data_IF_171672077056
#
_entry.id   IF_171672077056
#
_cell.length_a   1.000
_cell.length_b   1.000
_cell.length_c   1.000
_cell.angle_alpha   90.00
_cell.angle_beta   90.00
_cell.angle_gamma   90.00
#
_symmetry.space_group_name_H-M   'P 1'
#
loop_
_entity.id
_entity.type
_entity.pdbx_description
1 polymer ?
#
# COMPACT_ATOMS: atom_id res chain seq x y z
N UNK A 1 25.30 -17.91 0.84
CA UNK A 1 25.65 -16.73 0.84
C UNK A 1 24.90 -16.08 -0.61
N UNK A 2 23.97 -15.61 -0.90
CA UNK A 2 23.13 -15.59 -2.03
C UNK A 2 21.71 -14.79 -1.52
N UNK A 3 21.17 -13.44 -2.19
CA UNK A 3 20.71 -12.75 -1.26
C UNK A 3 19.59 -12.27 -3.12
N UNK A 4 18.69 -12.50 -3.18
CA UNK A 4 17.76 -11.81 -4.07
C UNK A 4 16.39 -11.43 -4.09
N UNK A 5 15.90 -10.08 -3.66
CA UNK A 5 15.12 -9.16 -4.42
C UNK A 5 13.49 -9.28 -4.10
N UNK A 6 12.52 -7.91 -4.22
CA UNK A 6 11.22 -8.16 -3.98
C UNK A 6 10.88 -6.31 -4.04
N UNK A 7 9.81 -6.32 -4.84
CA UNK A 7 9.18 -4.87 -5.59
C UNK A 7 8.74 -4.44 -4.88
N UNK A 8 8.93 -3.02 -4.68
CA UNK A 8 7.69 -1.88 -3.85
C UNK A 8 6.82 -0.93 -4.79
N UNK A 9 5.92 -1.05 -5.10
CA UNK A 9 4.70 -0.58 -6.05
C UNK A 9 3.77 0.15 -4.62
N UNK A 10 4.41 1.32 -4.76
CA UNK A 10 3.62 2.87 -3.76
C UNK A 10 2.37 3.35 -4.84
N UNK A 11 0.79 3.38 -4.40
CA UNK A 11 -0.11 3.39 -5.05
C UNK A 11 -0.96 4.78 -4.26
N UNK A 12 -0.61 6.21 -4.45
CA UNK A 12 -1.52 7.33 -3.75
C UNK A 12 -3.01 7.40 -4.78
N UNK A 13 -3.58 6.81 -4.62
CA UNK A 13 -5.29 6.82 -4.79
C UNK A 13 -5.93 7.90 -4.10
N UNK A 14 -6.14 9.22 -4.34
CA UNK A 14 -6.80 10.23 -3.58
C UNK A 14 -8.26 9.91 -3.97
N UNK A 15 -9.03 9.29 -3.39
CA UNK A 15 -10.51 9.53 -3.23
C UNK A 15 -11.21 10.74 -3.18
N UNK A 16 -12.14 11.52 -3.86
CA UNK A 16 -12.57 12.23 -3.63
C UNK A 16 -14.07 11.76 -2.86
N UNK A 17 -14.57 12.18 -1.86
CA UNK A 17 -15.76 12.15 -1.27
C UNK A 17 -17.07 12.17 -2.41
N UNK A 18 -18.19 11.37 -1.75
CA UNK A 18 -19.26 11.89 -2.54
C UNK A 18 -19.94 13.47 -2.12
N UNK A 19 -20.56 14.14 -2.67
CA UNK A 19 -20.71 15.66 -2.90
C UNK A 19 -22.53 15.22 -3.30
N UNK A 20 -22.98 15.30 -2.55
CA UNK A 20 -24.38 15.84 -2.53
C UNK A 20 -24.75 16.90 -2.48
N UNK A 21 -24.12 17.86 -3.46
CA UNK A 21 -24.77 19.66 -3.43
C UNK A 21 -24.68 19.83 -4.80
N UNK A 22 -25.92 20.59 -5.38
CA UNK A 22 -25.82 21.01 -6.99
C UNK A 22 -24.99 21.50 -7.60
N UNK A 23 -25.00 21.21 -8.93
CA UNK A 23 -23.94 21.76 -9.98
C UNK A 23 -24.03 23.63 -10.07
N UNK A 24 -23.09 23.84 -9.81
CA UNK A 24 -22.55 24.89 -10.68
C UNK A 24 -20.83 25.98 -10.54
N UNK A 25 -20.04 25.13 -10.83
CA UNK A 25 -18.98 26.13 -10.47
C UNK A 25 -18.44 25.88 -11.41
N UNK A 26 -16.94 27.00 -12.28
CA UNK A 26 -16.36 26.81 -13.41
C UNK A 26 -15.42 25.98 -13.13
N UNK A 27 -15.08 25.30 -14.46
CA UNK A 27 -14.11 24.44 -14.62
C UNK A 27 -12.43 25.59 -15.09
N UNK A 28 -11.88 26.32 -13.67
CA UNK A 28 -10.62 27.14 -13.89
C UNK A 28 -9.95 26.50 -13.20
N UNK A 29 -8.52 25.83 -13.48
CA UNK A 29 -7.74 25.19 -12.80
C UNK A 29 -6.77 26.69 -12.32
N UNK A 30 -7.12 27.04 -11.41
CA UNK A 30 -6.45 28.00 -10.67
C UNK A 30 -5.43 28.26 -9.16
N UNK A 31 -5.31 27.13 -9.29
CA UNK A 31 -4.68 26.79 -7.54
C UNK A 31 -3.26 27.45 -8.06
N UNK A 32 -3.12 28.60 -7.97
CA UNK A 32 -1.79 29.55 -8.18
C UNK A 32 -0.99 29.61 -7.39
N UNK A 33 -1.12 28.70 -6.47
CA UNK A 33 -0.30 29.11 -5.22
C UNK A 33 1.40 28.69 -5.46
N UNK A 34 2.43 29.43 -5.15
CA UNK A 34 3.44 29.18 -5.76
C UNK A 34 3.79 27.55 -5.63
N UNK A 35 5.05 27.26 -6.26
CA UNK A 35 5.60 25.73 -6.09
C UNK A 35 6.14 25.99 -4.84
N UNK A 36 6.52 24.80 -3.85
CA UNK A 36 6.87 24.52 -2.56
C UNK A 36 8.50 24.53 -2.86
N UNK A 37 9.42 25.38 -2.92
CA UNK A 37 10.61 25.27 -3.01
C UNK A 37 11.41 24.87 -2.80
N UNK A 38 11.17 24.43 -1.24
CA UNK A 38 11.84 23.51 -0.21
C UNK A 38 11.37 22.22 -0.61
N UNK A 39 10.62 21.35 -1.46
CA UNK A 39 10.42 20.17 -1.65
C UNK A 39 11.16 20.05 -3.42
N UNK A 40 11.81 20.79 -3.56
CA UNK A 40 12.89 20.60 -4.58
C UNK A 40 14.03 20.29 -4.27
N UNK A 41 14.23 20.43 -3.20
CA UNK A 41 16.08 19.94 -2.61
C UNK A 41 15.96 18.27 -1.98
N UNK A 42 17.43 18.04 -2.12
CA UNK A 42 17.32 16.61 -1.68
C UNK A 42 16.48 15.84 -0.68
N UNK A 43 15.38 15.18 -1.59
CA UNK A 43 14.27 14.39 -0.19
C UNK A 43 14.92 13.25 0.97
N UNK A 44 16.07 13.14 0.44
CA UNK A 44 16.47 11.77 0.86
C UNK A 44 17.95 12.65 2.35
N UNK A 45 18.28 13.89 2.36
CA UNK A 45 18.86 14.50 3.48
C UNK A 45 17.91 14.86 4.44
N UNK A 46 16.45 15.44 4.16
CA UNK A 46 15.38 16.70 4.82
C UNK A 46 14.95 15.06 4.93
N UNK A 47 13.94 15.14 6.05
CA UNK A 47 13.18 14.70 7.06
C UNK A 47 12.02 15.00 7.25
N UNK A 48 11.71 16.67 7.49
CA UNK A 48 10.52 17.31 7.72
C UNK A 48 9.41 17.49 6.98
N UNK A 49 9.97 16.71 5.56
CA UNK A 49 8.57 15.88 4.82
C UNK A 49 7.39 14.88 5.86
N UNK A 50 8.68 14.15 6.96
CA UNK A 50 7.91 13.45 7.59
C UNK A 50 7.07 14.00 8.91
N UNK A 51 7.32 15.20 9.05
CA UNK A 51 6.62 15.88 10.35
C UNK A 51 5.31 16.19 10.19
N UNK A 52 4.47 16.77 8.81
CA UNK A 52 3.71 16.84 8.98
C UNK A 52 2.95 16.08 7.92
N UNK A 53 1.28 16.54 7.77
CA UNK A 53 0.16 16.42 6.77
C UNK A 53 0.40 16.62 5.52
N UNK A 54 0.52 16.33 4.15
CA UNK A 54 0.82 17.57 3.15
C UNK A 54 -0.85 17.67 2.11
N UNK A 55 -1.12 18.50 1.71
CA UNK A 55 -1.95 18.44 0.93
C UNK A 55 -1.59 17.98 -0.72
N UNK A 56 -2.41 17.04 -1.58
CA UNK A 56 -2.31 16.46 -2.74
C UNK A 56 -1.41 16.75 -3.42
N UNK A 57 -1.49 18.61 -3.73
CA UNK A 57 -0.04 18.44 -4.44
C UNK A 57 1.16 18.45 -4.15
N UNK A 58 1.16 18.83 -2.84
CA UNK A 58 2.81 18.49 -2.32
C UNK A 58 3.30 17.31 -2.32
N UNK A 59 1.93 16.32 -2.18
CA UNK A 59 2.54 14.86 -2.39
C UNK A 59 2.84 14.23 -3.64
N UNK A 60 2.44 15.16 -4.69
CA UNK A 60 2.50 14.89 -6.39
C UNK A 60 4.10 15.71 -6.34
N UNK A 61 4.44 16.66 -6.01
CA UNK A 61 5.18 17.20 -6.33
C UNK A 61 6.53 16.54 -5.76
N UNK A 62 6.24 16.10 -4.60
CA UNK A 62 7.22 15.23 -3.65
C UNK A 62 7.71 13.56 -4.67
N UNK A 63 6.48 13.06 -5.12
CA UNK A 63 7.02 11.84 -5.82
C UNK A 63 7.52 12.11 -7.51
N UNK A 64 7.41 13.35 -7.57
CA UNK A 64 8.04 13.62 -8.95
C UNK A 64 9.91 14.35 -8.53
N UNK A 65 9.92 14.67 -7.16
CA UNK A 65 11.18 15.31 -7.22
C UNK A 65 12.11 13.86 -6.63
N UNK A 66 11.67 13.18 -5.89
CA UNK A 66 11.91 11.41 -5.48
C UNK A 66 12.31 10.94 -6.61
N UNK A 67 11.05 10.95 -7.66
CA UNK A 67 11.92 10.48 -8.88
C UNK A 67 12.49 10.94 -9.94
N UNK A 68 13.01 12.20 -9.99
CA UNK A 68 13.82 12.83 -10.44
C UNK A 68 15.39 12.53 -9.92
N UNK A 69 15.72 13.00 -8.65
CA UNK A 69 17.14 11.86 -7.92
C UNK A 69 17.20 10.97 -7.60
N UNK A 70 16.31 9.64 -7.98
CA UNK A 70 16.40 8.58 -8.02
C UNK A 70 15.77 8.30 -9.65
N UNK A 71 16.29 8.59 -10.64
CA UNK A 71 15.66 7.88 -11.60
C UNK A 71 16.46 6.90 -12.65
N UNK A 72 16.84 6.25 -11.52
CA UNK A 72 18.00 5.21 -11.97
C UNK A 72 16.99 3.62 -11.26
N UNK A 73 16.49 4.02 -10.42
CA UNK A 73 15.78 3.56 -9.30
C UNK A 73 14.17 3.34 -9.19
N UNK A 74 14.05 4.70 -9.59
CA UNK A 74 12.01 5.31 -9.76
C UNK A 74 11.61 5.47 -10.71
N UNK A 75 10.61 4.68 -11.27
CA UNK A 75 10.03 4.90 -12.50
C UNK A 75 8.28 5.51 -11.72
N UNK A 76 7.26 6.73 -12.11
CA UNK A 76 6.49 7.20 -11.87
C UNK A 76 5.70 6.83 -13.30
N UNK A 77 4.39 5.22 -13.14
CA UNK A 77 3.60 4.85 -13.78
C UNK A 77 1.99 5.60 -13.64
N UNK A 78 1.55 5.92 -14.84
CA UNK A 78 0.74 6.57 -15.07
C UNK A 78 -0.57 5.57 -15.82
N UNK A 79 -1.35 5.50 -14.25
CA UNK A 79 -2.10 4.01 -14.19
C UNK A 79 -3.94 4.66 -14.62
N UNK A 80 -4.06 5.55 -14.95
CA UNK A 80 -5.62 6.01 -14.97
C UNK A 80 -5.96 8.01 -14.66
N UNK A 81 -7.08 7.87 -14.85
CA UNK A 81 -8.12 9.36 -14.20
C UNK A 81 -8.86 8.99 -12.77
N UNK A 82 -8.74 9.92 -11.73
CA UNK A 82 -10.05 9.93 -11.11
C UNK A 82 -10.94 10.21 -11.80
N UNK A 83 -12.23 10.26 -11.07
CA UNK A 83 -13.29 10.52 -11.69
C UNK A 83 -13.66 12.74 -11.71
N UNK A 84 -12.88 13.09 -10.67
CA UNK A 84 -12.49 14.89 -11.11
C UNK A 84 -11.43 14.65 -12.06
N UNK A 85 -10.65 13.63 -12.59
CA UNK A 85 -9.91 13.78 -14.03
C UNK A 85 -8.48 14.35 -13.70
N UNK A 86 -8.41 13.50 -12.29
CA UNK A 86 -6.70 14.21 -11.79
C UNK A 86 -6.60 12.84 -12.00
N UNK A 87 -4.67 13.38 -12.20
CA UNK A 87 -3.75 12.07 -12.74
C UNK A 87 -3.72 10.72 -11.54
N UNK A 88 -3.93 9.49 -11.91
CA UNK A 88 -3.40 8.34 -10.70
C UNK A 88 -2.05 8.56 -11.07
N UNK A 89 -0.88 7.76 -10.32
CA UNK A 89 0.26 8.16 -10.63
C UNK A 89 0.40 7.00 -9.35
N UNK A 90 1.31 5.57 -10.14
CA UNK A 90 1.75 4.73 -9.39
C UNK A 90 3.65 5.31 -8.92
N UNK A 91 3.91 5.35 -8.07
CA UNK A 91 5.59 5.11 -7.79
C UNK A 91 6.27 3.97 -7.75
N UNK A 92 6.59 3.00 -8.93
CA UNK A 92 7.78 2.18 -8.80
C UNK A 92 8.85 1.72 -8.44
N UNK A 93 9.10 1.40 -7.39
CA UNK A 93 10.47 1.59 -6.69
C UNK A 93 11.57 -0.08 -7.46
N UNK A 94 12.62 0.54 -8.11
CA UNK A 94 12.93 -1.13 -8.53
C UNK A 94 14.85 -1.01 -8.73
N UNK A 95 15.30 -1.68 -8.28
CA UNK A 95 16.97 -1.43 -7.90
C UNK A 95 18.27 -1.95 -9.18
N UNK A 96 18.75 -1.02 -9.87
CA UNK A 96 19.51 -1.79 -11.01
C UNK A 96 20.62 -2.14 -10.69
N UNK A 97 20.69 -3.75 -10.74
CA UNK A 97 22.32 -4.37 -10.71
C UNK A 97 23.37 -4.32 -11.54
N UNK A 98 24.17 -2.85 -11.56
CA UNK A 98 25.21 -2.98 -12.96
C UNK A 98 26.10 -3.73 -12.65
N UNK A 99 26.71 -4.94 -11.96
CA UNK A 99 27.62 -5.89 -11.57
C UNK A 99 27.20 -6.98 -12.31
N UNK A 100 26.17 -7.72 -12.28
CA UNK A 100 25.64 -9.41 -12.40
C UNK A 100 26.15 -9.45 -14.38
N UNK A 101 26.86 -10.27 -14.52
CA UNK A 101 27.10 -10.68 -15.91
C UNK A 101 26.31 -11.86 -16.07
N UNK A 102 24.98 -11.98 -16.64
CA UNK A 102 24.17 -13.95 -17.07
C UNK A 102 23.91 -14.30 -16.15
N UNK A 103 23.02 -13.92 -15.17
CA UNK A 103 22.44 -14.66 -14.36
C UNK A 103 21.42 -15.74 -14.81
N UNK A 104 20.89 -16.80 -14.42
CA UNK A 104 19.83 -17.48 -15.60
C UNK A 104 18.74 -16.93 -15.81
N UNK A 105 18.31 -16.78 -16.92
CA UNK A 105 16.91 -16.32 -17.24
C UNK A 105 15.82 -17.19 -16.37
N UNK A 106 15.78 -17.93 -15.42
CA UNK A 106 14.70 -18.84 -15.09
C UNK A 106 13.79 -18.26 -13.46
N UNK A 107 14.62 -17.46 -12.33
CA UNK A 107 13.71 -16.82 -11.77
C UNK A 107 13.32 -15.62 -12.02
N UNK A 108 11.64 -15.46 -11.96
CA UNK A 108 10.71 -14.03 -11.72
C UNK A 108 11.06 -13.31 -11.13
N UNK A 109 10.95 -12.49 -10.78
CA UNK A 109 11.19 -11.32 -9.52
C UNK A 109 9.43 -11.19 -8.77
N UNK A 110 9.71 -10.67 -7.54
CA UNK A 110 8.26 -11.13 -6.43
C UNK A 110 7.92 -9.82 -5.79
N UNK A 111 6.74 -9.36 -6.21
CA UNK A 111 6.37 -7.87 -5.90
C UNK A 111 5.63 -7.95 -4.35
N UNK A 112 5.78 -6.72 -3.89
CA UNK A 112 5.09 -5.87 -2.92
C UNK A 112 4.43 -4.94 -3.08
N UNK A 113 2.84 -5.02 -3.47
CA UNK A 113 1.80 -3.88 -3.58
C UNK A 113 1.89 -2.84 -2.28
N UNK A 114 1.86 -1.74 -1.66
CA UNK A 114 1.98 -1.15 -0.69
C UNK A 114 0.88 0.06 -1.04
N UNK A 115 -0.30 -0.26 -1.06
CA UNK A 115 -1.22 1.63 -1.01
C UNK A 115 -1.63 1.70 0.27
N UNK A 116 -1.92 3.06 -0.18
CA UNK A 116 -2.41 3.83 1.04
C UNK A 116 -3.48 4.36 0.39
N UNK A 117 -3.83 5.30 1.61
CA UNK A 117 -5.40 6.54 1.00
C UNK A 117 -6.36 6.29 0.30
N UNK A 118 -6.79 5.02 0.65
CA UNK A 118 -8.18 4.13 -0.20
C UNK A 118 -9.29 4.86 0.56
N UNK A 119 -9.07 5.10 1.32
CA UNK A 119 -9.62 6.09 1.85
C UNK A 119 -9.06 7.68 2.58
N UNK A 120 -10.17 8.71 2.24
CA UNK A 120 -9.64 10.23 1.90
C UNK A 120 -9.21 10.74 3.04
N UNK A 121 -9.92 9.96 4.05
CA UNK A 121 -9.63 10.52 5.67
C UNK A 121 -8.51 9.85 6.42
N UNK A 122 -7.76 9.20 5.77
CA UNK A 122 -7.13 8.38 6.62
C UNK A 122 -6.17 8.93 6.47
N UNK A 123 -5.39 10.32 6.27
CA UNK A 123 -3.89 10.54 6.29
C UNK A 123 -2.81 10.20 6.96
N UNK A 124 -3.02 9.18 8.29
CA UNK A 124 -1.04 8.65 8.10
C UNK A 124 -1.31 7.72 7.24
N UNK A 125 -2.27 7.11 6.76
CA UNK A 125 -1.73 5.88 5.74
C UNK A 125 -1.04 6.65 4.69
N UNK A 126 -1.63 7.65 4.35
CA UNK A 126 -0.83 8.56 3.22
C UNK A 126 0.51 8.74 3.33
N UNK A 127 1.00 9.23 4.40
CA UNK A 127 1.99 9.22 5.04
C UNK A 127 2.82 8.20 5.38
N UNK A 128 2.67 7.26 5.85
CA UNK A 128 3.29 5.84 5.88
C UNK A 128 3.60 5.51 4.82
N UNK A 129 2.33 5.47 3.72
CA UNK A 129 3.64 4.85 2.59
C UNK A 129 4.34 6.03 2.03
N UNK A 130 4.28 7.33 1.92
CA UNK A 130 5.74 7.96 1.62
C UNK A 130 6.73 7.96 2.41
N UNK A 131 6.68 7.45 3.61
CA UNK A 131 7.91 7.30 4.74
C UNK A 131 8.23 6.02 4.09
N UNK A 132 7.45 5.18 3.47
CA UNK A 132 8.15 3.61 3.40
C UNK A 132 8.79 3.89 1.90
N UNK A 133 8.54 4.64 0.99
CA UNK A 133 8.82 5.36 -0.61
C UNK A 133 9.94 5.59 -0.24
N UNK A 134 10.23 6.78 0.90
CA UNK A 134 11.66 7.76 1.17
C UNK A 134 12.74 6.39 1.82
N UNK A 135 12.17 5.41 2.38
CA UNK A 135 13.37 4.85 3.34
C UNK A 135 13.18 3.37 2.47
N UNK A 136 12.94 3.21 1.63
CA UNK A 136 13.19 2.61 0.45
C UNK A 136 14.36 3.19 -0.33
N UNK A 137 14.83 4.46 -1.00
CA UNK A 137 15.43 4.95 -1.22
C UNK A 137 16.36 5.47 -0.90
N UNK A 138 16.57 5.23 0.78
CA UNK A 138 17.55 5.82 1.22
C UNK A 138 18.60 4.74 1.07
N UNK A 139 20.20 4.76 0.73
CA UNK A 139 21.34 4.24 0.54
C UNK A 139 21.35 3.66 1.65
N UNK A 140 22.03 2.39 1.28
CA UNK A 140 21.91 1.63 2.26
C UNK A 140 22.82 0.83 3.49
N UNK A 141 23.44 1.82 3.38
CA UNK A 141 24.49 2.35 4.89
C UNK A 141 22.96 3.35 5.84
N UNK A 142 22.17 3.62 5.44
CA UNK A 142 21.26 4.31 6.61
C UNK A 142 20.64 3.42 7.47
N UNK A 143 20.81 3.45 8.63
CA UNK A 143 20.01 2.97 9.62
C UNK A 143 18.32 2.59 9.31
N UNK A 144 17.72 3.64 8.91
CA UNK A 144 16.20 3.43 8.39
C UNK A 144 16.28 3.05 6.88
N UNK A 145 17.29 2.39 5.86
CA UNK A 145 16.80 1.63 4.46
C UNK A 145 16.42 0.53 4.88
N UNK A 146 15.32 0.14 4.27
CA UNK A 146 14.64 -1.16 3.50
C UNK A 146 14.81 -1.49 2.48
N UNK A 147 15.68 -0.87 1.82
CA UNK A 147 15.93 -1.45 0.48
C UNK A 147 16.06 -2.64 -0.40
N UNK A 148 16.73 -3.63 0.60
CA UNK A 148 16.62 -4.93 0.42
C UNK A 148 15.66 -5.70 -0.61
N UNK A 149 14.74 -4.97 -0.75
CA UNK A 149 13.44 -5.24 -1.26
C UNK A 149 12.63 -5.30 -2.34
N UNK A 150 13.31 -5.11 -3.24
CA UNK A 150 12.90 -5.11 -4.77
C UNK A 150 12.82 -5.99 -5.68
N UNK A 151 11.85 -6.15 -7.07
CA UNK A 151 11.58 -7.21 -7.90
C UNK A 151 9.88 -7.62 -7.82
N UNK A 152 9.69 -8.03 -9.30
CA UNK A 152 7.55 -7.79 -9.13
C UNK A 152 6.57 -8.45 -9.26
N UNK A 153 5.05 -8.04 -9.59
CA UNK A 153 4.27 -8.91 -10.44
C UNK A 153 2.24 -8.76 -10.28
N UNK A 154 1.68 -9.26 -10.49
CA UNK A 154 0.27 -9.64 -10.59
C UNK A 154 -1.17 -10.20 -10.00
N UNK A 155 -2.30 -11.25 -10.31
CA UNK A 155 -3.42 -10.94 -11.89
C UNK A 155 -4.97 -11.63 -11.33
N UNK A 156 -5.72 -11.20 -10.95
CA UNK A 156 -7.13 -11.04 -11.61
C UNK A 156 -8.74 -10.75 -10.54
N UNK A 157 -9.71 -11.11 -10.58
CA UNK A 157 -10.87 -10.73 -9.10
C UNK A 157 -12.12 -11.44 -8.92
N UNK A 158 -12.27 -11.27 -7.43
CA UNK A 158 -13.05 -11.65 -6.78
C UNK A 158 -14.52 -11.59 -6.19
N UNK A 159 -15.81 -11.72 -5.87
CA UNK A 159 -16.29 -11.81 -4.69
C UNK A 159 -17.33 -10.52 -4.24
N UNK A 160 -17.86 -9.80 -5.21
CA UNK A 160 -18.70 -8.86 -5.04
C UNK A 160 -20.53 -8.80 -5.03
N UNK A 161 -21.23 -8.42 -3.79
CA UNK A 161 -22.14 -8.54 -3.41
C UNK A 161 -23.20 -7.35 -4.17
N UNK A 162 -24.21 -7.37 -5.21
CA UNK A 162 -25.34 -6.09 -5.17
C UNK A 162 -25.79 -5.95 -3.48
N UNK A 163 -25.81 -4.40 -3.54
CA UNK A 163 -26.48 -3.36 -2.58
C UNK A 163 -27.93 -4.44 -2.46
N UNK A 164 -28.26 -5.36 -1.11
CA UNK A 164 -29.54 -5.71 -0.57
C UNK A 164 -30.41 -4.83 0.45
N UNK A 165 -29.38 -3.74 0.83
CA UNK A 165 -29.93 -3.48 2.03
C UNK A 165 -30.28 -1.89 2.28
N UNK A 166 -31.33 -1.38 2.33
CA UNK A 166 -31.92 -0.22 2.19
C UNK A 166 -30.48 1.40 3.07
N UNK A 167 -29.97 0.82 3.72
CA UNK A 167 -28.94 1.37 4.36
C UNK A 167 -27.28 1.65 3.55
N UNK A 168 -27.63 0.81 2.63
CA UNK A 168 -25.97 0.83 1.35
C UNK A 168 -26.95 1.47 -0.09
N UNK A 169 -27.50 2.29 0.25
CA UNK A 169 -27.38 3.35 -1.27
C UNK A 169 -26.88 4.15 -1.13
N UNK A 170 -26.67 5.48 -2.56
CA UNK A 170 -25.85 6.13 -2.95
C UNK A 170 -25.41 7.27 -1.72
N UNK A 171 -25.97 7.74 -0.46
CA UNK A 171 -25.86 7.78 0.82
C UNK A 171 -24.97 7.65 1.78
N UNK A 172 -24.80 6.25 1.59
CA UNK A 172 -24.27 5.42 2.61
C UNK A 172 -22.81 5.42 2.90
N UNK A 173 -21.97 5.81 3.83
CA UNK A 173 -20.57 5.75 3.56
C UNK A 173 -19.68 4.64 3.00
N UNK A 174 -20.21 3.79 3.45
CA UNK A 174 -20.03 2.80 2.72
C UNK A 174 -20.77 2.16 1.28
N UNK A 175 -21.31 2.73 0.61
CA UNK A 175 -21.66 1.93 -0.65
C UNK A 175 -21.29 1.85 -1.91
N UNK A 176 -21.07 0.31 -2.32
CA UNK A 176 -20.51 -0.15 -2.88
C UNK A 176 -20.47 -0.20 -4.24
N UNK A 177 -21.26 0.70 -4.71
CA UNK A 177 -21.66 1.15 -5.61
C UNK A 177 -22.92 0.54 -6.78
N UNK A 178 -22.81 0.58 -8.18
CA UNK A 178 -24.15 0.27 -8.87
C UNK A 178 -23.43 -1.22 -9.45
N UNK A 179 -22.14 -1.79 -9.34
CA UNK A 179 -21.36 -2.36 -9.91
C UNK A 179 -19.79 -2.67 -9.65
N UNK A 180 -19.30 -3.96 -9.75
CA UNK A 180 -17.89 -3.88 -9.60
C UNK A 180 -17.34 -3.10 -10.39
N UNK A 181 -16.33 -2.44 -9.85
CA UNK A 181 -15.08 -1.53 -10.38
C UNK A 181 -15.95 -0.44 -11.22
N UNK A 182 -17.12 0.35 -11.17
CA UNK A 182 -17.68 1.19 -11.22
C UNK A 182 -16.67 2.39 -10.88
N UNK A 183 -16.25 2.77 -9.83
CA UNK A 183 -15.70 3.83 -9.73
C UNK A 183 -13.99 3.50 -10.33
N UNK A 184 -13.48 5.13 -11.21
CA UNK A 184 -12.90 4.93 -12.23
C UNK A 184 -10.91 4.60 -11.41
N UNK A 185 -11.08 4.53 -10.43
CA UNK A 185 -9.84 5.09 -9.44
C UNK A 185 -9.43 3.46 -9.42
N UNK A 186 -10.93 2.31 -8.80
CA UNK A 186 -10.66 1.19 -8.58
C UNK A 186 -10.47 0.50 -9.95
N UNK A 187 -11.41 1.04 -11.17
CA UNK A 187 -10.60 0.22 -11.93
C UNK A 187 -9.81 0.62 -12.47
N UNK A 188 -8.80 1.72 -12.35
CA UNK A 188 -7.25 1.79 -12.75
C UNK A 188 -6.26 1.27 -11.86
N UNK A 189 -6.73 1.09 -10.83
CA UNK A 189 -6.49 0.44 -9.68
C UNK A 189 -5.90 -1.26 -10.67
N UNK A 190 -7.43 -1.38 -10.63
CA UNK A 190 -8.06 -3.29 -10.97
C UNK A 190 -6.81 -3.88 -12.10
N UNK A 191 -7.31 -2.40 -13.64
CA UNK A 191 -6.57 -2.85 -14.52
C UNK A 191 -5.12 -2.56 -13.95
N UNK A 192 -4.21 -1.99 -13.64
CA UNK A 192 -2.97 -1.61 -12.85
C UNK A 192 -1.95 -3.19 -12.70
N UNK A 193 -3.16 -3.49 -11.37
CA UNK A 193 -2.17 -4.74 -11.00
C UNK A 193 -2.89 -6.20 -11.87
N UNK A 194 -3.87 -5.73 -12.76
CA UNK A 194 -4.03 -7.22 -14.07
C UNK A 194 -2.90 -6.25 -14.63
N UNK A 195 -1.94 -5.94 -14.82
CA UNK A 195 -0.97 -5.59 -15.78
C UNK A 195 0.50 -6.03 -15.52
N UNK A 196 0.92 -5.94 -13.70
CA UNK A 196 1.42 -6.34 -13.03
C UNK A 196 1.82 -8.12 -13.05
N UNK A 197 3.11 -9.00 -13.77
CA UNK A 197 2.71 -10.00 -13.80
C UNK A 197 3.40 -11.85 -13.47
N UNK A 198 2.82 -12.36 -12.48
CA UNK A 198 3.40 -13.39 -11.47
C UNK A 198 3.85 -13.18 -9.97
N UNK A 199 2.77 -12.44 -8.90
CA UNK A 199 3.53 -11.58 -7.47
C UNK A 199 3.66 -12.28 -6.16
N UNK A 200 3.91 -11.67 -5.19
CA UNK A 200 3.93 -12.01 -3.89
C UNK A 200 2.99 -11.28 -2.79
N UNK A 201 3.09 -10.20 -2.55
CA UNK A 201 2.67 -9.81 -1.50
C UNK A 201 1.90 -8.12 -1.72
N UNK A 202 0.38 -8.33 -0.49
CA UNK A 202 -0.07 -6.65 -1.32
C UNK A 202 -0.48 -6.65 0.51
N UNK A 203 -0.26 -5.01 0.65
CA UNK A 203 -0.30 -4.37 1.92
C UNK A 203 -1.10 -3.13 1.79
N UNK A 204 -2.21 -3.00 2.55
CA UNK A 204 -3.05 -1.85 2.20
C UNK A 204 -3.36 -1.35 3.38
N UNK A 205 -2.55 -0.02 3.36
CA UNK A 205 -2.56 0.68 4.50
C UNK A 205 -3.78 1.57 4.58
N UNK A 206 -4.33 1.62 5.97
CA UNK A 206 -5.29 1.92 6.54
C UNK A 206 -5.45 2.92 7.68
N UNK A 207 -6.04 3.65 8.31
CA UNK A 207 -6.61 4.04 9.59
C UNK A 207 -8.03 4.23 9.82
N UNK A 208 -7.74 3.60 11.28
CA UNK A 208 -7.77 3.43 12.71
C UNK A 208 -7.70 2.08 13.54
N UNK A 209 -6.93 1.48 14.12
CA UNK A 209 -7.70 0.40 15.07
C UNK A 209 -6.34 -0.04 15.67
N UNK A 210 -5.27 -0.16 15.03
CA UNK A 210 -3.69 -1.19 15.61
C UNK A 210 -4.19 -2.75 15.05
N UNK A 211 -4.18 -3.11 14.37
CA UNK A 211 -4.63 -4.55 13.46
C UNK A 211 -3.79 -4.55 12.15
N UNK A 212 -3.45 -5.98 11.70
CA UNK A 212 -2.95 -6.42 11.00
C UNK A 212 -3.86 -7.63 10.62
N UNK A 213 -4.77 -7.12 9.37
CA UNK A 213 -6.33 -8.40 9.19
C UNK A 213 -5.58 -9.32 7.95
N UNK A 214 -6.15 -10.03 8.33
CA UNK A 214 -6.04 -11.16 7.17
C UNK A 214 -7.21 -11.44 5.80
N UNK A 215 -7.19 -11.68 4.71
CA UNK A 215 -8.69 -12.24 4.30
C UNK A 215 -9.49 -13.46 5.42
N UNK A 216 -10.70 -13.77 4.70
CA UNK A 216 -11.47 -12.68 4.75
C UNK A 216 -11.78 -11.93 5.35
N UNK A 217 -12.57 -10.79 4.41
CA UNK A 217 -13.74 -9.79 5.07
C UNK A 217 -14.87 -9.62 4.47
N UNK A 218 -15.67 -10.96 3.45
CA UNK A 218 -16.64 -11.05 3.07
C UNK A 218 -17.38 -12.20 3.92
N UNK A 219 -16.41 -12.97 4.74
CA UNK A 219 -17.06 -14.22 5.24
C UNK A 219 -16.18 -14.20 6.60
N UNK A 220 -16.92 -14.41 7.57
CA UNK A 220 -16.33 -14.66 9.22
C UNK A 220 -16.25 -16.17 9.13
N UNK A 221 -16.28 -17.04 8.42
CA UNK A 221 -16.53 -18.28 8.34
C UNK A 221 -15.65 -19.15 7.94
N UNK A 222 -15.04 -18.54 6.59
CA UNK A 222 -14.36 -19.48 5.37
C UNK A 222 -12.97 -18.44 5.64
N UNK A 223 -11.81 -19.41 6.13
CA UNK A 223 -10.47 -18.88 5.99
C UNK A 223 -9.87 -19.11 4.58
N UNK A 224 -8.91 -18.16 4.83
CA UNK A 224 -7.77 -18.57 3.55
C UNK A 224 -6.76 -19.86 3.85
N UNK A 225 -6.33 -20.41 2.39
CA UNK A 225 -6.16 -22.09 2.16
C UNK A 225 -4.86 -21.82 3.19
N UNK A 226 -4.09 -21.08 2.88
CA UNK A 226 -2.72 -20.69 3.43
C UNK A 226 -2.78 -20.04 4.95
N UNK A 227 -3.90 -20.27 5.75
CA UNK A 227 -3.83 -19.01 6.83
C UNK A 227 -2.90 -18.80 7.91
N UNK A 228 -2.11 -20.59 7.85
CA UNK A 228 -1.17 -20.95 8.68
C UNK A 228 -0.14 -19.95 8.40
N UNK A 229 0.64 -19.75 7.28
CA UNK A 229 1.68 -18.66 6.95
C UNK A 229 1.10 -17.42 6.77
N UNK A 230 0.43 -16.87 6.76
CA UNK A 230 0.13 -15.57 6.68
C UNK A 230 -0.71 -15.57 7.85
N UNK A 231 -0.70 -15.44 9.06
CA UNK A 231 -0.62 -15.54 10.06
C UNK A 231 0.17 -15.59 11.19
N UNK A 232 1.66 -16.68 10.83
CA UNK A 232 2.82 -16.60 10.81
C UNK A 232 3.19 -15.26 10.83
N UNK A 233 3.44 -14.47 9.40
CA UNK A 233 4.14 -14.10 8.73
C UNK A 233 3.58 -12.79 9.44
N UNK A 234 2.05 -12.49 9.62
CA UNK A 234 1.11 -11.17 10.69
C UNK A 234 1.79 -10.55 11.93
N UNK A 235 2.29 -11.94 12.81
CA UNK A 235 2.02 -12.43 14.13
C UNK A 235 3.49 -11.71 14.34
N UNK A 236 4.77 -12.26 13.33
CA UNK A 236 5.63 -11.62 13.58
C UNK A 236 6.07 -10.04 13.09
N UNK A 237 5.32 -10.17 12.14
CA UNK A 237 5.17 -8.31 11.76
C UNK A 237 4.63 -7.71 12.55
N UNK A 238 3.69 -7.91 13.57
CA UNK A 238 2.85 -7.25 14.58
C UNK A 238 4.33 -7.31 15.75
N UNK A 239 5.03 -7.64 16.22
CA UNK A 239 6.13 -7.77 16.88
C UNK A 239 7.27 -7.12 16.31
N UNK A 240 7.34 -7.04 15.12
CA UNK A 240 8.76 -6.40 14.85
C UNK A 240 8.04 -4.48 14.68
N UNK A 241 6.92 -4.19 14.22
CA UNK A 241 5.88 -3.34 14.83
C UNK A 241 6.29 -2.76 16.10
N UNK A 242 5.99 -3.92 17.23
CA UNK A 242 6.18 -3.40 18.52
C UNK A 242 7.37 -3.30 19.16
N UNK A 243 8.60 -3.80 17.99
CA UNK A 243 9.84 -3.78 18.68
C UNK A 243 10.35 -2.25 18.42
N UNK A 244 9.72 -1.58 17.52
CA UNK A 244 10.57 0.12 17.21
C UNK A 244 9.79 1.17 17.86
N UNK A 245 8.57 1.26 18.70
CA UNK A 245 8.13 1.47 19.59
C UNK A 245 7.20 1.37 20.82
N UNK A 246 6.71 0.12 21.10
CA UNK A 246 6.10 -0.74 21.80
C UNK A 246 4.82 -0.84 21.44
N UNK A 247 4.20 -0.14 20.19
CA UNK A 247 3.33 -0.33 19.52
C UNK A 247 2.15 -1.79 19.34
N UNK A 248 0.96 -2.33 19.90
CA UNK A 248 0.75 -3.40 20.20
C UNK A 248 -0.38 -3.61 19.09
N UNK A 249 -0.17 -4.27 17.99
CA UNK A 249 -1.15 -4.33 17.14
C UNK A 249 -2.03 -5.57 17.07
N UNK A 250 -3.04 -5.76 16.84
CA UNK A 250 -4.04 -7.29 16.90
C UNK A 250 -3.73 -7.83 15.56
N UNK A 251 -4.21 -9.06 15.43
CA UNK A 251 -3.66 -9.68 14.13
C UNK A 251 -4.91 -10.81 14.25
N UNK A 252 -5.50 -10.92 12.77
CA UNK A 252 -6.44 -11.77 12.75
C UNK A 252 -7.22 -11.92 11.25
N UNK A 253 -8.21 -12.60 10.98
CA UNK A 253 -9.23 -12.43 9.96
C UNK A 253 -9.87 -11.05 9.94
N UNK A 254 -10.24 -10.04 8.91
CA UNK A 254 -10.86 -8.86 8.76
C UNK A 254 -11.93 -8.87 9.12
N UNK A 255 -12.75 -9.73 8.67
CA UNK A 255 -14.32 -9.82 9.10
C UNK A 255 -14.65 -9.93 10.41
N UNK A 256 -13.65 -11.10 11.21
CA UNK A 256 -13.48 -10.68 12.66
C UNK A 256 -12.81 -9.89 13.54
N UNK A 257 -12.20 -9.10 12.85
CA UNK A 257 -11.22 -7.72 13.19
C UNK A 257 -11.25 -6.71 13.40
N UNK A 258 -12.51 -6.52 12.46
CA UNK A 258 -13.40 -5.42 11.94
C UNK A 258 -15.04 -5.45 11.82
N UNK A 259 -15.55 -5.80 10.70
CA UNK A 259 -16.51 -6.32 10.28
C UNK A 259 -17.02 -6.78 9.22
N UNK A 260 -17.83 -7.61 8.64
CA UNK A 260 -18.52 -8.57 7.38
C UNK A 260 -18.06 -6.98 6.28
N UNK A 261 -17.34 -7.41 5.45
CA UNK A 261 -16.86 -6.02 4.38
C UNK A 261 -16.81 -6.63 2.60
N UNK A 262 -18.23 -7.49 1.94
CA UNK A 262 -17.93 -7.55 0.78
C UNK A 262 -17.26 -6.83 -0.29
N UNK A 263 -16.39 -7.29 -1.77
CA UNK A 263 -15.94 -6.34 -2.26
C UNK A 263 -14.82 -5.80 -1.90
N UNK A 264 -14.12 -6.17 -0.89
CA UNK A 264 -12.66 -5.92 -0.09
C UNK A 264 -11.53 -6.23 -1.18
N UNK A 265 -10.96 -5.33 -1.48
CA UNK A 265 -9.80 -5.46 -2.21
C UNK A 265 -8.24 -6.38 -1.50
N UNK A 266 -8.56 -6.87 -0.26
CA UNK A 266 -7.92 -7.74 0.23
C UNK A 266 -8.10 -9.18 -0.14
N UNK A 267 -9.90 -8.99 -0.53
CA UNK A 267 -9.98 -10.43 -0.78
C UNK A 267 -9.88 -10.79 -2.21
N UNK A 268 -9.75 -9.59 -2.95
CA UNK A 268 -9.79 -9.40 -4.54
C UNK A 268 -8.35 -9.81 -4.60
N UNK A 269 -7.53 -9.26 -3.97
CA UNK A 269 -5.78 -9.40 -3.98
C UNK A 269 -5.77 -11.23 -3.37
N UNK A 270 -5.81 -11.57 -2.65
CA UNK A 270 -6.41 -13.29 -2.57
C UNK A 270 -6.42 -14.22 -3.13
N UNK A 271 -7.85 -13.78 -3.19
CA UNK A 271 -8.73 -14.95 -4.01
C UNK A 271 -7.70 -14.99 -5.54
N UNK A 272 -7.66 -14.39 -6.24
CA UNK A 272 -7.49 -13.92 -7.93
C UNK A 272 -6.51 -13.18 -8.34
N UNK A 273 -6.26 -12.27 -7.82
CA UNK A 273 -4.76 -11.80 -7.62
C UNK A 273 -3.75 -13.23 -7.31
N UNK A 274 -4.06 -14.22 -6.57
CA UNK A 274 -3.81 -15.27 -5.84
C UNK A 274 -2.41 -14.84 -5.12
N UNK A 275 -2.15 -13.42 -4.57
CA UNK A 275 -1.34 -13.12 -3.90
C UNK A 275 -1.75 -13.57 -2.21
N UNK A 276 -0.66 -14.46 -1.97
CA UNK A 276 -0.97 -15.39 -0.66
C UNK A 276 -0.90 -14.34 0.54
N UNK A 277 -0.02 -13.31 0.66
CA UNK A 277 0.37 -12.57 1.30
C UNK A 277 -0.25 -11.39 1.04
N UNK A 278 -1.81 -11.17 1.31
CA UNK A 278 -2.70 -10.02 1.20
C UNK A 278 -3.08 -10.11 2.16
N UNK A 279 -2.49 -8.30 2.95
CA UNK A 279 -3.06 -7.62 4.36
C UNK A 279 -3.90 -6.42 4.17
N UNK A 280 -4.44 -6.01 5.36
CA UNK A 280 -5.00 -4.55 5.85
C UNK A 280 -4.68 -4.16 6.79
N UNK A 281 -3.65 -3.48 7.08
CA UNK A 281 -3.18 -2.79 7.90
C UNK A 281 -3.59 -1.58 8.37
N UNK A 282 -4.50 -1.16 9.63
CA UNK A 282 -5.12 -0.33 10.30
C UNK A 282 -4.20 0.31 10.68
N UNK A 283 -3.49 1.14 10.77
CA UNK A 283 -2.26 2.15 11.61
C UNK A 283 -3.21 2.80 12.98
N UNK A 284 -2.33 3.45 13.50
CA UNK A 284 -2.60 4.35 14.61
C UNK A 284 -3.53 4.95 14.32
N UNK A 285 -4.26 5.64 15.90
CA UNK A 285 -4.50 4.56 16.97
C UNK A 285 -5.45 3.71 17.45
N UNK A 286 -5.94 3.55 18.17
CA UNK A 286 -7.31 2.76 18.61
C UNK A 286 -8.36 3.92 19.21
N UNK A 287 -8.30 4.96 18.72
CA UNK A 287 -9.74 5.57 18.35
C UNK A 287 -9.98 6.76 19.44
N UNK A 288 -8.35 7.44 19.98
CA UNK A 288 -8.45 8.48 20.93
C UNK A 288 -8.27 9.82 19.90
N UNK A 289 -7.66 10.45 18.85
CA UNK A 289 -7.47 10.61 17.84
C UNK A 289 -8.11 10.35 16.83
N UNK A 290 -8.23 8.93 16.13
CA UNK A 290 -8.37 8.24 15.26
C UNK A 290 -8.13 8.92 13.50
N UNK A 291 -8.79 9.35 12.83
CA UNK A 291 -8.66 9.69 11.48
C UNK A 291 -7.79 11.24 11.35
N UNK A 292 -7.95 12.16 13.01
CA UNK A 292 -7.20 13.35 13.22
C UNK A 292 -6.12 13.13 14.04
N UNK A 293 -5.10 12.10 13.68
CA UNK A 293 -3.84 11.59 14.72
C UNK A 293 -3.38 13.01 14.60
N UNK A 294 -2.73 13.33 15.87
CA UNK A 294 -1.51 14.24 15.65
C UNK A 294 -0.25 14.39 15.01
N UNK A 295 0.20 15.31 14.72
CA UNK A 295 1.53 15.22 13.35
C UNK A 295 2.90 14.72 13.76
N UNK A 296 2.89 14.89 15.10
CA UNK A 296 3.86 14.25 16.52
C UNK A 296 3.91 12.54 16.29
N UNK A 297 2.74 12.35 15.53
CA UNK A 297 3.08 10.78 15.52
C UNK A 297 3.51 9.98 14.25
N UNK A 298 3.49 10.92 13.32
CA UNK A 298 3.45 10.58 11.72
C UNK A 298 4.99 9.59 11.52
N UNK A 299 5.98 10.70 11.77
CA UNK A 299 7.50 9.50 11.89
C UNK A 299 7.15 8.74 12.91
N UNK A 300 6.79 8.44 14.21
CA UNK A 300 6.77 7.20 14.48
C UNK A 300 5.80 5.80 13.78
N UNK A 301 4.50 6.49 13.39
CA UNK A 301 3.92 5.64 12.81
C UNK A 301 4.70 4.85 10.97
N UNK A 302 5.00 6.17 10.53
CA UNK A 302 6.17 5.31 9.61
C UNK A 302 7.55 4.40 9.79
N UNK A 303 8.24 4.65 11.03
CA UNK A 303 8.81 3.71 11.39
C UNK A 303 8.63 2.84 11.84
N UNK A 304 7.57 2.11 12.30
CA UNK A 304 6.45 0.97 12.86
C UNK A 304 6.63 0.78 11.93
N UNK A 305 5.53 0.85 10.48
CA UNK A 305 5.41 0.16 9.42
C UNK A 305 6.45 -0.06 8.71
N UNK A 306 7.56 1.01 8.81
CA UNK A 306 8.86 0.52 7.84
C UNK A 306 9.20 -1.31 8.69
N UNK A 307 9.53 -0.93 10.10
CA UNK A 307 9.76 -2.52 10.89
C UNK A 307 8.68 -3.33 10.43
N UNK A 308 7.59 -3.31 10.18
CA UNK A 308 6.44 -4.07 10.12
C UNK A 308 6.57 -5.10 8.34
N UNK A 309 6.93 -3.76 7.54
CA UNK A 309 7.23 -4.51 6.14
C UNK A 309 8.81 -5.06 5.85
N UNK A 310 9.48 -4.60 6.60
CA UNK A 310 10.82 -4.83 6.78
C UNK A 310 10.79 -6.30 7.04
N UNK A 311 9.96 -7.12 8.11
CA UNK A 311 9.96 -8.32 8.66
C UNK A 311 9.11 -9.26 7.91
N UNK A 312 8.19 -8.61 6.90
CA UNK A 312 7.28 -9.07 5.87
C UNK A 312 7.76 -9.43 4.73
N UNK A 313 8.83 -8.55 4.44
CA UNK A 313 8.91 -9.05 3.10
C UNK A 313 10.21 -9.87 3.26
N UNK A 314 11.08 -9.90 4.22
CA UNK A 314 12.30 -10.96 4.63
C UNK A 314 11.15 -12.33 4.86
N UNK A 315 10.78 -12.53 5.47
CA UNK A 315 9.92 -13.71 6.09
C UNK A 315 8.84 -14.64 4.32
N UNK A 316 8.68 -13.31 3.81
CA UNK A 316 8.02 -14.13 2.21
C UNK A 316 9.27 -14.38 1.05
N UNK A 317 10.40 -13.82 1.09
CA UNK A 317 11.87 -14.22 0.69
C UNK A 317 11.73 -15.15 1.23
N UNK A 318 12.20 -15.76 1.90
CA UNK A 318 12.76 -16.93 2.47
C UNK A 318 11.76 -18.30 2.37
N UNK A 319 10.26 -18.05 2.74
CA UNK A 319 9.65 -18.91 1.87
C UNK A 319 9.52 -19.11 0.38
N UNK A 320 9.62 -18.36 0.11
CA UNK A 320 9.64 -18.31 -1.61
C UNK A 320 11.39 -19.07 -2.01
N UNK A 321 12.55 -19.11 -1.48
CA UNK A 321 13.76 -19.93 -1.60
C UNK A 321 13.51 -20.94 -0.87
N UNK A 322 12.86 -21.37 -0.57
CA UNK A 322 12.21 -22.61 -0.05
C UNK A 322 11.52 -23.25 -0.91
N UNK A 323 10.86 -23.06 -1.72
CA UNK A 323 9.53 -23.55 -2.48
C UNK A 323 10.60 -23.63 -3.92
N UNK A 324 11.93 -22.90 -4.24
CA UNK A 324 12.45 -23.67 -5.05
C UNK A 324 13.75 -24.90 -4.73
N UNK A 325 13.66 -25.19 -3.85
CA UNK A 325 14.98 -26.41 -3.53
C UNK A 325 14.12 -27.69 -4.45
N UNK A 326 14.12 -28.49 -5.32
CA UNK A 326 14.60 -29.70 -5.11
C UNK A 326 13.99 -30.60 -4.08
N UNK A 327 12.45 -31.11 -4.21
CA UNK A 327 12.73 -32.16 -3.15
C UNK A 327 13.32 -33.55 -3.52
N UNK A 328 14.72 -33.61 -3.01
CA UNK A 328 15.51 -35.30 -2.94
C UNK A 328 14.87 -35.92 -2.50
N UNK A 329 13.95 -36.96 -2.86
CA UNK A 329 13.81 -38.25 -2.42
C UNK A 329 14.34 -39.15 -2.10
#
# INVERSE_FOLDING_TARGET
MFWERNTVLLLLSFLSSINCLPQQIPLQWSDQSPVNTSLLNDPFSDWTFHETYHPLREVEQYIHTVAAFRSDSVKLDYIGWSNEKRPLTALSITHADKTKKKLKKTIKKPAFVIMGAQHAREWIATSAALYIAHTLLLDKKNPHSINKLLDDFSEQGYGWEPSSSPHEGPCAPWYPGEYPFQAPEVRALADYFNNTKDIVAFIDLRSYGQMISIPYSYSCDTMPRDAEDILEAAYGAAAASKAVHGLSMKVGQLCNTLYRAPGNVVDWMYEENHVKYSYAVHLRDTGTYGYVLPTRHIKPAGEETAGLISYLAKFILEDLEFCVQPCNS
#
